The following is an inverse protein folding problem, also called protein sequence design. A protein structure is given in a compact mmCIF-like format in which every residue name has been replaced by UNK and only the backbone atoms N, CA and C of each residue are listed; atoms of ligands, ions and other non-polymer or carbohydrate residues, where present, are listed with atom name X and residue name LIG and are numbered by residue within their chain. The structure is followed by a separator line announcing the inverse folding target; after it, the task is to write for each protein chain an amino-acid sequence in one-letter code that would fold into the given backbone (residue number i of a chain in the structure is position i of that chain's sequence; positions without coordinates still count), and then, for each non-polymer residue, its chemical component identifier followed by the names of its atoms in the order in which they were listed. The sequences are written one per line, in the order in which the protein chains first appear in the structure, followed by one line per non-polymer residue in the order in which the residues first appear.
data_IF_478617728399
#
_entry.id   IF_478617728399
#
_cell.length_a   1.000
_cell.length_b   1.000
_cell.length_c   1.000
_cell.angle_alpha   90.00
_cell.angle_beta   90.00
_cell.angle_gamma   90.00
#
_symmetry.space_group_name_H-M   'P 1'
#
loop_
_entity.id
_entity.type
_entity.pdbx_description
1 polymer ?
#
# COMPACT_ATOMS: atom_id res chain seq x y z
N UNK A 1 27.64 8.92 5.55
CA UNK A 1 27.38 8.51 6.60
C UNK A 1 25.73 8.12 6.99
N UNK A 2 24.92 8.91 5.81
CA UNK A 2 23.51 8.39 6.19
C UNK A 2 23.19 6.98 5.67
N UNK A 3 23.55 6.71 4.19
CA UNK A 3 23.41 4.87 3.89
C UNK A 3 23.42 3.86 4.87
N UNK A 4 25.11 4.53 5.59
CA UNK A 4 25.49 3.60 6.58
C UNK A 4 24.06 3.19 7.37
N UNK A 5 23.98 4.25 8.32
CA UNK A 5 22.74 4.45 9.12
C UNK A 5 21.35 3.39 8.67
N UNK A 6 21.32 3.90 7.65
CA UNK A 6 20.01 3.32 6.63
C UNK A 6 20.05 1.94 6.65
N UNK A 7 21.73 1.30 5.98
CA UNK A 7 21.65 -0.41 6.13
C UNK A 7 21.46 -1.00 7.51
N UNK A 8 22.13 0.10 8.36
CA UNK A 8 21.87 -0.72 9.81
C UNK A 8 20.33 -1.23 9.91
N UNK A 9 19.61 -0.04 9.77
CA UNK A 9 17.81 -0.40 9.90
C UNK A 9 17.56 -1.69 8.92
N UNK A 10 18.24 -1.69 7.82
CA UNK A 10 17.31 -2.95 6.90
C UNK A 10 17.90 -4.10 7.32
N UNK A 11 19.24 -4.16 7.84
CA UNK A 11 20.13 -5.06 8.59
C UNK A 11 18.99 -6.16 9.80
N UNK A 12 18.61 -4.98 10.36
CA UNK A 12 17.44 -5.68 11.69
C UNK A 12 15.75 -5.92 10.97
N UNK A 13 15.42 -5.12 10.03
CA UNK A 13 14.15 -5.12 9.15
C UNK A 13 13.97 -6.50 8.51
N UNK A 14 14.97 -6.98 7.61
CA UNK A 14 15.06 -7.92 6.73
C UNK A 14 14.94 -9.35 7.69
N UNK A 15 15.94 -9.78 8.06
CA UNK A 15 15.99 -11.07 9.47
C UNK A 15 14.78 -10.99 10.23
N UNK A 16 14.47 -10.15 10.80
CA UNK A 16 12.46 -10.23 11.65
C UNK A 16 11.80 -10.48 10.68
N UNK A 17 11.70 -9.70 9.47
CA UNK A 17 10.66 -10.05 8.63
C UNK A 17 10.86 -11.65 7.91
N UNK A 18 11.84 -12.08 7.98
CA UNK A 18 12.65 -13.39 6.99
C UNK A 18 12.44 -14.26 8.27
N UNK A 19 12.43 -14.30 9.42
CA UNK A 19 11.78 -15.39 10.55
C UNK A 19 10.18 -15.37 10.58
N UNK A 20 10.15 -14.10 10.09
CA UNK A 20 8.24 -14.46 10.56
C UNK A 20 7.38 -15.19 8.82
N UNK A 21 7.89 -14.89 7.91
CA UNK A 21 7.66 -15.76 6.58
C UNK A 21 8.45 -16.90 6.62
N UNK A 22 9.63 -17.50 6.77
CA UNK A 22 9.95 -18.61 7.45
C UNK A 22 9.28 -19.89 8.56
N UNK A 23 8.51 -18.90 9.74
CA UNK A 23 7.66 -19.61 10.81
C UNK A 23 6.35 -19.87 9.69
N UNK A 24 5.99 -19.22 8.83
CA UNK A 24 4.60 -19.43 7.82
C UNK A 24 4.85 -20.60 7.20
N UNK A 25 5.79 -20.63 6.22
CA UNK A 25 6.75 -21.87 5.50
C UNK A 25 6.45 -22.91 5.68
N UNK A 26 6.90 -22.96 7.21
CA UNK A 26 7.22 -24.11 8.07
C UNK A 26 6.23 -24.61 8.62
N UNK A 27 5.31 -23.92 9.10
CA UNK A 27 3.72 -23.65 9.36
C UNK A 27 2.62 -24.26 8.40
N UNK A 28 2.65 -24.73 7.50
CA UNK A 28 1.73 -24.32 6.19
C UNK A 28 0.53 -24.97 6.27
N UNK A 29 -0.24 -25.10 7.26
CA UNK A 29 -1.58 -25.96 7.69
C UNK A 29 -2.28 -25.18 6.69
N UNK A 30 -2.83 -23.76 6.47
CA UNK A 30 -3.83 -23.33 5.78
C UNK A 30 -3.19 -22.79 4.51
N UNK A 31 -3.42 -23.16 3.40
CA UNK A 31 -2.26 -23.07 2.17
C UNK A 31 -2.82 -21.97 1.48
N UNK A 32 -4.10 -22.03 1.28
CA UNK A 32 -4.64 -20.78 1.02
C UNK A 32 -5.15 -19.79 1.55
N UNK A 33 -5.03 -19.24 2.66
CA UNK A 33 -4.68 -18.29 3.76
C UNK A 33 -3.41 -17.70 3.64
N UNK A 34 -2.60 -18.44 4.14
CA UNK A 34 -1.06 -18.34 4.36
C UNK A 34 -0.11 -17.68 2.98
N UNK A 35 -0.52 -17.90 1.78
CA UNK A 35 -0.11 -17.49 0.69
C UNK A 35 -0.01 -15.93 0.61
N UNK A 36 -1.50 -15.38 1.06
CA UNK A 36 -1.32 -14.06 1.01
C UNK A 36 -1.28 -13.39 2.37
N UNK A 37 -0.79 -14.11 3.16
CA UNK A 37 0.16 -13.77 4.17
C UNK A 37 1.60 -13.33 3.87
N UNK A 38 1.74 -14.11 3.43
CA UNK A 38 3.82 -14.38 2.45
C UNK A 38 3.44 -12.84 1.75
N UNK A 39 2.74 -12.94 1.11
CA UNK A 39 2.70 -11.94 0.15
C UNK A 39 2.57 -10.26 1.04
N UNK A 40 1.79 -9.97 2.11
CA UNK A 40 2.13 -9.09 2.83
C UNK A 40 3.19 -8.91 3.41
N UNK A 41 3.69 -9.55 4.05
CA UNK A 41 4.78 -9.98 4.95
C UNK A 41 6.10 -9.13 4.09
N UNK A 42 6.06 -9.66 3.11
CA UNK A 42 7.24 -9.28 2.36
C UNK A 42 7.04 -7.89 1.75
N UNK A 43 6.35 -7.19 1.87
CA UNK A 43 6.02 -5.87 1.70
C UNK A 43 7.01 -4.70 2.29
N UNK A 44 7.10 -5.27 3.72
CA UNK A 44 8.79 -4.88 4.92
C UNK A 44 10.15 -4.58 4.08
N UNK A 45 10.38 -5.93 4.05
CA UNK A 45 11.90 -5.66 3.31
C UNK A 45 11.90 -5.55 1.82
N UNK A 46 11.12 -5.75 0.71
CA UNK A 46 10.96 -4.97 -0.50
C UNK A 46 11.51 -3.50 0.10
N UNK A 47 10.38 -2.86 0.48
CA UNK A 47 10.46 -1.54 0.59
C UNK A 47 11.84 -0.62 1.81
N UNK A 48 11.85 -1.63 2.97
CA UNK A 48 13.11 -1.08 3.21
C UNK A 48 14.38 -1.22 2.36
N UNK A 49 14.52 -2.74 1.30
CA UNK A 49 15.68 -3.01 0.88
C UNK A 49 15.87 -1.93 -0.53
N UNK A 50 14.84 -1.31 -0.94
CA UNK A 50 14.66 -0.33 -1.54
C UNK A 50 15.16 0.57 -1.60
N UNK A 51 14.29 1.10 -0.51
CA UNK A 51 14.66 2.51 0.13
C UNK A 51 16.13 2.91 0.07
N UNK A 52 16.70 1.78 0.86
CA UNK A 52 18.24 1.90 1.05
C UNK A 52 19.15 1.91 -0.49
N UNK A 53 18.59 0.91 -1.19
CA UNK A 53 19.08 1.07 -2.38
C UNK A 53 19.22 2.55 -3.26
N UNK A 54 17.53 3.11 -2.88
CA UNK A 54 17.59 4.24 -3.40
C UNK A 54 18.51 5.57 -3.10
N UNK A 55 18.85 5.34 -2.19
CA UNK A 55 20.20 6.30 -1.63
C UNK A 55 20.81 5.84 -2.28
N UNK A 56 21.81 5.12 -2.81
CA UNK A 56 23.07 4.94 -3.37
C UNK A 56 23.18 5.09 -4.83
N UNK A 57 21.67 4.96 -6.04
CA UNK A 57 21.18 5.32 -7.12
C UNK A 57 20.15 6.47 -7.29
N UNK A 58 20.73 7.34 -7.25
CA UNK A 58 19.71 8.55 -7.09
C UNK A 58 19.01 8.70 -9.52
N UNK A 59 20.15 8.43 -10.08
CA UNK A 59 19.27 7.93 -11.19
C UNK A 59 18.67 6.82 -11.67
N UNK A 60 18.12 6.15 -10.46
CA UNK A 60 17.36 5.23 -11.05
C UNK A 60 15.86 5.16 -10.11
N UNK A 61 16.12 6.41 -8.72
CA UNK A 61 15.15 6.65 -8.12
C UNK A 61 13.40 6.59 -8.56
N UNK A 62 13.36 7.18 -9.60
CA UNK A 62 12.14 6.72 -10.07
C UNK A 62 11.89 5.44 -10.48
N UNK A 63 12.18 4.53 -10.85
CA UNK A 63 11.75 3.06 -11.07
C UNK A 63 12.31 2.54 -10.07
N UNK A 64 13.34 2.37 -8.72
CA UNK A 64 13.08 1.84 -7.35
C UNK A 64 11.47 2.36 -7.11
N UNK A 65 11.09 3.63 -7.15
CA UNK A 65 9.94 3.96 -6.40
C UNK A 65 8.49 3.45 -7.30
N UNK A 66 8.68 3.44 -8.22
CA UNK A 66 7.75 2.99 -9.25
C UNK A 66 7.27 1.55 -8.98
N UNK A 67 8.17 0.64 -8.68
CA UNK A 67 8.30 -0.53 -8.38
C UNK A 67 7.60 -0.91 -6.86
N UNK A 68 7.97 0.01 -5.69
CA UNK A 68 7.63 0.20 -4.63
C UNK A 68 5.83 0.66 -4.30
N UNK A 69 5.79 1.48 -5.47
CA UNK A 69 4.13 1.69 -5.35
C UNK A 69 3.18 0.59 -5.92
N UNK A 70 4.37 -0.32 -6.66
CA UNK A 70 2.80 -1.52 -7.72
C UNK A 70 2.95 -2.42 -6.69
N UNK A 71 3.87 -2.64 -6.00
CA UNK A 71 4.06 -3.79 -4.64
C UNK A 71 2.90 -3.05 -3.55
N UNK A 72 2.68 -2.06 -3.22
CA UNK A 72 1.75 -1.56 -2.29
C UNK A 72 0.24 -1.38 -2.95
N UNK A 73 0.34 -1.76 -4.29
CA UNK A 73 -1.36 -1.67 -4.66
C UNK A 73 -1.53 -3.49 -4.76
N UNK A 74 -0.23 -4.30 -5.44
CA UNK A 74 -0.31 -5.81 -5.13
C UNK A 74 -0.38 -6.36 -3.44
N UNK A 75 0.00 -5.57 -2.86
CA UNK A 75 -0.43 -6.55 -1.13
C UNK A 75 -1.88 -5.56 -1.25
N UNK A 76 -2.21 -4.44 -1.22
CA UNK A 76 -3.98 -4.27 -1.15
C UNK A 76 -5.20 -5.07 -1.25
N UNK A 77 -4.28 -5.79 -3.15
CA UNK A 77 -4.93 -6.63 -3.58
C UNK A 77 -5.30 -8.08 -2.80
N UNK A 78 -3.67 -8.33 -2.44
CA UNK A 78 -3.50 -9.79 -1.20
C UNK A 78 -4.26 -9.31 -0.11
N UNK A 79 -4.53 -8.60 0.57
CA UNK A 79 -4.98 -8.13 1.64
C UNK A 79 -7.04 -8.72 1.75
N UNK A 80 -7.25 -7.85 0.27
CA UNK A 80 -9.08 -8.18 -0.20
C UNK A 80 -8.97 -9.76 -0.29
N UNK A 81 -8.31 -10.48 -1.22
CA UNK A 81 -7.81 -12.04 -0.98
C UNK A 81 -8.28 -12.76 0.25
N UNK A 82 -6.77 -12.40 0.56
CA UNK A 82 -6.91 -12.81 2.21
C UNK A 82 -8.44 -12.58 3.20
N UNK A 83 -9.03 -11.95 3.44
CA UNK A 83 -10.01 -11.59 4.22
C UNK A 83 -11.34 -12.62 3.43
N UNK A 84 -11.41 -12.23 2.09
CA UNK A 84 -12.16 -13.33 0.99
C UNK A 84 -12.10 -14.98 1.82
N UNK A 85 -10.73 -15.34 1.60
CA UNK A 85 -10.28 -16.94 1.57
C UNK A 85 -10.42 -17.22 3.11
N UNK A 86 -10.05 -16.23 4.41
CA UNK A 86 -10.36 -16.45 5.44
C UNK A 86 -11.87 -16.51 6.16
N UNK A 87 -12.63 -16.00 5.21
CA UNK A 87 -13.71 -16.33 5.87
C UNK A 87 -14.93 -17.32 4.76
N UNK A 88 -13.47 -18.35 4.63
CA UNK A 88 -14.18 -19.61 3.57
C UNK A 88 -14.47 -19.31 2.42
N UNK A 89 -13.78 -18.46 1.31
CA UNK A 89 -13.98 -18.08 -0.03
C UNK A 89 -15.49 -17.31 -0.49
N UNK A 90 -15.18 -17.46 -1.57
CA UNK A 90 -15.82 -16.30 -2.04
C UNK A 90 -17.74 -16.48 -2.22
N UNK A 91 -17.96 -17.82 -1.99
CA UNK A 91 -19.13 -18.07 -2.01
C UNK A 91 -19.73 -18.17 -0.86
N UNK A 92 -18.85 -18.90 0.09
CA UNK A 92 -19.21 -18.43 1.91
C UNK A 92 -19.62 -17.03 2.40
N UNK A 93 -18.81 -16.23 1.97
CA UNK A 93 -18.34 -14.99 1.98
C UNK A 93 -19.68 -14.34 1.31
N UNK A 94 -20.17 -14.55 0.26
CA UNK A 94 -21.11 -13.95 -0.60
C UNK A 94 -22.42 -14.44 0.11
N UNK A 95 -22.46 -15.74 0.65
CA UNK A 95 -23.82 -16.24 1.52
C UNK A 95 -23.93 -15.41 3.32
N UNK A 96 -22.88 -15.07 3.62
CA UNK A 96 -22.77 -14.16 5.02
C UNK A 96 -22.76 -13.03 4.91
N UNK A 97 -22.36 -12.26 3.86
CA UNK A 97 -22.87 -11.16 3.01
C UNK A 97 -24.56 -11.16 3.00
N UNK A 98 -24.59 -11.73 2.76
CA UNK A 98 -26.52 -11.28 2.47
C UNK A 98 -27.20 -11.74 3.78
N UNK A 99 -26.92 -12.26 4.65
CA UNK A 99 -27.47 -11.95 5.70
C UNK A 99 -27.58 -10.82 6.86
N UNK A 100 -25.92 -10.14 6.36
CA UNK A 100 -25.58 -8.76 6.47
C UNK A 100 -26.81 -7.68 6.69
N UNK A 101 -27.08 -6.60 7.65
CA UNK A 101 -27.72 -5.64 6.91
C UNK A 101 -27.50 -4.73 5.70
N UNK A 102 -28.60 -4.48 5.53
CA UNK A 102 -28.91 -3.82 3.56
C UNK A 102 -27.88 -2.57 3.90
N UNK A 103 -28.27 -1.71 5.06
CA UNK A 103 -27.55 -0.80 5.39
C UNK A 103 -26.29 -0.26 4.69
N UNK A 104 -25.41 -1.38 4.63
CA UNK A 104 -24.11 -1.68 4.88
C UNK A 104 -23.58 -1.60 3.70
N UNK A 105 -24.68 -2.21 2.51
CA UNK A 105 -24.60 -1.63 0.91
C UNK A 105 -25.01 0.02 0.56
N UNK A 106 -25.13 0.76 1.32
CA UNK A 106 -25.56 1.73 1.27
C UNK A 106 -24.70 2.76 1.27
N UNK A 107 -24.42 3.86 0.70
CA UNK A 107 -22.95 4.93 0.22
C UNK A 107 -23.09 5.88 1.58
N UNK A 108 -22.24 6.46 2.45
CA UNK A 108 -22.89 7.99 2.83
C UNK A 108 -22.44 9.35 1.85
N UNK A 109 -22.95 10.18 2.52
CA UNK A 109 -23.05 11.44 1.53
C UNK A 109 -21.44 11.84 1.68
N UNK A 110 -20.66 12.64 0.51
CA UNK A 110 -21.87 12.64 -0.55
C UNK A 110 -22.02 11.62 -2.03
N UNK A 111 -21.47 10.13 -1.72
CA UNK A 111 -21.00 8.98 -2.71
C UNK A 111 -22.64 8.44 -2.70
N UNK A 112 -23.84 8.92 -2.07
CA UNK A 112 -25.19 8.40 -2.08
C UNK A 112 -25.44 9.11 -3.55
N UNK A 113 -25.27 10.33 -3.57
CA UNK A 113 -25.40 11.01 -5.05
C UNK A 113 -25.04 10.50 -6.11
N UNK A 114 -23.73 9.49 -6.31
CA UNK A 114 -23.09 9.36 -7.71
C UNK A 114 -22.93 7.89 -7.86
N UNK A 115 -23.01 7.16 -6.70
CA UNK A 115 -23.26 5.56 -6.86
C UNK A 115 -24.63 4.91 -5.88
N UNK A 116 -24.91 3.65 -7.15
CA UNK A 116 -26.08 3.32 -6.77
C UNK A 116 -25.87 2.15 -5.41
N UNK A 117 -27.01 1.58 -4.76
CA UNK A 117 -26.31 1.20 -3.54
C UNK A 117 -26.29 -0.33 -3.63
N UNK A 118 -25.29 -0.63 -3.40
CA UNK A 118 -24.65 -2.24 -3.58
C UNK A 118 -25.47 -3.26 -2.89
N UNK A 119 -25.77 -4.41 -3.39
CA UNK A 119 -26.92 -5.44 -3.47
C UNK A 119 -25.47 -6.05 -2.18
N UNK A 120 -26.13 -6.91 -0.99
CA UNK A 120 -25.10 -7.43 -0.62
C UNK A 120 -25.24 -8.70 -0.94
N UNK A 121 -23.75 -9.28 -0.81
CA UNK A 121 -23.96 -10.54 -0.99
C UNK A 121 -23.31 -10.82 -2.13
N UNK A 122 -23.34 -11.55 -3.44
CA UNK A 122 -21.92 -11.90 -4.06
C UNK A 122 -21.33 -10.10 -5.19
N UNK A 123 -22.63 -9.25 -5.89
CA UNK A 123 -22.33 -8.07 -5.71
C UNK A 123 -21.67 -7.38 -5.27
N UNK A 124 -22.10 -6.53 -3.98
CA UNK A 124 -20.90 -6.46 -2.77
C UNK A 124 -19.64 -6.81 -2.90
N UNK A 125 -19.43 -7.74 -2.56
CA UNK A 125 -18.40 -8.72 -2.56
C UNK A 125 -17.58 -8.79 -3.77
N UNK A 126 -17.94 -8.70 -5.49
CA UNK A 126 -17.62 -8.27 -6.72
C UNK A 126 -16.87 -6.85 -6.55
N UNK A 127 -17.95 -5.96 -5.94
CA UNK A 127 -17.46 -4.85 -6.31
C UNK A 127 -16.37 -4.18 -5.65
N UNK A 128 -16.48 -4.68 -4.73
CA UNK A 128 -14.83 -4.40 -3.54
C UNK A 128 -13.90 -5.24 -4.33
N UNK A 129 -13.86 -6.47 -4.78
CA UNK A 129 -13.15 -7.02 -5.50
C UNK A 129 -12.29 -6.30 -6.50
N UNK A 130 -12.96 -6.48 -7.40
CA UNK A 130 -12.64 -4.92 -8.15
C UNK A 130 -12.52 -3.96 -8.31
N UNK A 131 -12.77 -3.04 -7.47
CA UNK A 131 -12.69 -1.68 -6.78
C UNK A 131 -10.84 -1.68 -6.69
N UNK A 132 -10.15 -3.32 -5.81
CA UNK A 132 -9.26 -2.78 -5.48
C UNK A 132 -8.36 -3.73 -6.07
N UNK A 133 -8.85 -4.26 -7.67
CA UNK A 133 -8.10 -4.66 -8.42
C UNK A 133 -8.15 -3.76 -9.71
N UNK A 134 -8.90 -2.64 -9.64
CA UNK A 134 -9.14 -1.57 -10.38
C UNK A 134 -7.85 -0.64 -10.04
N UNK A 135 -7.93 -0.31 -8.92
CA UNK A 135 -6.44 0.22 -8.37
C UNK A 135 -4.99 -0.29 -9.01
N UNK A 136 -4.33 -1.62 -9.02
CA UNK A 136 -3.09 -2.18 -9.52
C UNK A 136 -4.14 -1.98 -11.29
N UNK A 137 -4.67 -2.47 -11.64
CA UNK A 137 -4.34 -2.01 -13.07
C UNK A 137 -4.13 -0.64 -13.78
N UNK A 138 -4.63 0.45 -12.63
CA UNK A 138 -4.62 1.93 -13.26
C UNK A 138 -3.02 2.24 -12.75
N UNK A 139 -2.73 1.56 -11.67
CA UNK A 139 -1.54 1.87 -11.00
C UNK A 139 0.03 1.54 -12.42
N UNK A 140 -0.59 -0.06 -13.06
CA UNK A 140 0.59 -0.29 -14.31
C UNK A 140 0.31 0.82 -15.04
N UNK A 141 -0.85 0.94 -15.57
CA UNK A 141 -1.08 1.43 -16.80
C UNK A 141 -0.59 3.16 -16.63
N UNK A 142 -0.42 3.91 -15.46
CA UNK A 142 -0.05 4.88 -15.42
C UNK A 142 1.79 5.17 -15.01
N UNK A 143 2.05 3.75 -14.86
CA UNK A 143 3.31 3.31 -14.65
C UNK A 143 4.29 3.49 -15.89
N UNK A 144 3.18 3.22 -16.87
CA UNK A 144 3.66 3.22 -18.34
C UNK A 144 3.39 4.50 -18.78
N UNK A 145 2.38 4.91 -18.48
CA UNK A 145 2.19 6.16 -19.02
C UNK A 145 3.10 7.28 -18.69
N UNK A 146 4.09 7.07 -17.38
CA UNK A 146 4.98 8.27 -16.71
C UNK A 146 5.86 7.64 -17.64
N UNK A 147 6.23 6.37 -17.85
CA UNK A 147 7.54 6.14 -18.98
C UNK A 147 7.01 6.68 -20.26
N UNK A 148 5.98 6.94 -21.00
CA UNK A 148 6.51 6.93 -22.10
C UNK A 148 5.86 8.61 -21.87
N UNK A 149 5.55 9.25 -21.50
CA UNK A 149 5.45 10.60 -21.63
C UNK A 149 6.90 11.29 -20.98
N UNK A 150 7.42 10.66 -20.01
CA UNK A 150 8.94 10.95 -20.07
C UNK A 150 9.93 10.67 -20.93
N UNK A 151 9.57 9.55 -22.10
CA UNK A 151 10.86 9.22 -23.41
C UNK A 151 10.36 10.81 -24.48
N UNK A 152 8.99 11.27 -23.95
CA UNK A 152 8.34 12.40 -25.23
C UNK A 152 9.25 14.09 -24.69
N UNK A 153 9.69 14.10 -23.46
CA UNK A 153 9.88 15.00 -22.76
C UNK A 153 7.90 16.02 -22.16
N UNK A 154 7.46 15.08 -22.66
CA UNK A 154 5.83 15.93 -21.91
C UNK A 154 5.78 15.69 -20.57
N UNK A 155 6.54 15.12 -19.65
CA UNK A 155 6.24 14.64 -18.30
C UNK A 155 7.30 15.34 -17.63
N UNK A 156 6.63 16.66 -16.68
CA UNK A 156 7.59 17.70 -16.09
C UNK A 156 6.98 16.95 -14.88
N UNK A 157 7.73 16.59 -13.77
CA UNK A 157 7.73 16.11 -12.27
C UNK A 157 6.91 17.21 -11.51
N UNK A 158 6.02 17.55 -10.55
CA UNK A 158 5.37 18.62 -9.96
C UNK A 158 5.22 20.18 -10.70
N UNK A 159 5.14 19.88 -11.71
CA UNK A 159 4.67 20.91 -12.57
C UNK A 159 3.18 20.67 -13.35
N UNK A 160 1.98 21.44 -12.00
CA UNK A 160 0.93 21.22 -12.51
C UNK A 160 0.54 22.42 -14.09
N UNK A 161 0.76 22.03 -14.88
CA UNK A 161 0.38 22.94 -16.35
C UNK A 161 -0.54 21.69 -16.82
N UNK A 162 -1.59 22.52 -17.66
CA UNK A 162 -2.59 21.77 -18.47
C UNK A 162 -1.44 20.65 -19.59
N UNK A 163 -0.28 21.21 -20.48
CA UNK A 163 0.05 20.95 -21.19
C UNK A 163 1.05 19.66 -20.15
N UNK A 164 1.42 19.25 -18.81
CA UNK A 164 1.97 18.47 -18.57
C UNK A 164 0.93 16.81 -18.59
N UNK A 165 1.66 15.65 -18.60
CA UNK A 165 0.81 14.99 -18.08
C UNK A 165 0.55 14.39 -16.63
N UNK A 166 1.25 15.05 -16.31
CA UNK A 166 1.81 14.85 -14.88
C UNK A 166 0.67 14.90 -13.96
N UNK A 167 0.00 16.26 -13.85
CA UNK A 167 -1.37 16.70 -13.09
C UNK A 167 -2.42 15.62 -13.15
N UNK A 168 -2.53 15.40 -14.37
CA UNK A 168 -4.00 13.84 -14.92
C UNK A 168 -3.52 12.59 -14.68
N UNK A 169 -2.39 12.10 -14.37
CA UNK A 169 -1.77 10.76 -14.22
C UNK A 169 -1.89 10.95 -12.43
N UNK A 170 -1.33 11.79 -11.38
CA UNK A 170 -1.64 12.18 -10.15
C UNK A 170 -2.81 12.39 -10.28
N UNK A 171 -4.04 12.93 -10.54
CA UNK A 171 -5.67 13.11 -10.44
C UNK A 171 -6.19 11.99 -10.47
N UNK A 172 -6.16 11.39 -11.74
CA UNK A 172 -6.44 9.78 -11.66
C UNK A 172 -6.26 8.69 -11.03
N UNK A 173 -4.72 8.65 -10.78
CA UNK A 173 -4.12 7.71 -9.08
C UNK A 173 -4.59 8.19 -7.63
N UNK A 174 -5.08 8.97 -7.65
CA UNK A 174 -5.78 9.79 -6.50
C UNK A 174 -7.09 9.37 -6.15
N UNK A 175 -7.85 9.48 -7.47
CA UNK A 175 -9.38 9.14 -7.66
C UNK A 175 -9.23 7.15 -7.23
N UNK A 176 -8.39 6.81 -8.21
CA UNK A 176 -8.45 5.33 -7.89
C UNK A 176 -7.84 4.58 -6.67
N UNK A 177 -7.09 5.63 -6.12
CA UNK A 177 -6.67 5.05 -4.55
C UNK A 177 -7.95 5.19 -3.75
N UNK A 178 -7.91 6.48 -3.65
CA UNK A 178 -9.17 6.62 -2.63
C UNK A 178 -10.49 5.70 -2.75
N UNK A 179 -10.68 5.48 -4.06
CA UNK A 179 -11.67 4.67 -4.53
C UNK A 179 -11.70 2.79 -4.25
N UNK A 180 -10.39 2.40 -4.24
CA UNK A 180 -9.92 0.99 -3.77
C UNK A 180 -10.17 0.98 -2.25
N UNK A 181 -9.34 2.02 -1.57
CA UNK A 181 -9.38 1.91 -0.05
C UNK A 181 -10.95 2.36 0.42
N UNK A 182 -11.60 3.28 -0.11
CA UNK A 182 -13.33 3.12 -0.04
C UNK A 182 -13.92 1.20 0.11
N UNK A 183 -13.74 0.91 -1.11
CA UNK A 183 -13.81 -0.50 -1.10
C UNK A 183 -13.53 -1.40 -0.31
N UNK A 184 -12.32 -1.29 0.36
CA UNK A 184 -11.15 -2.13 1.07
C UNK A 184 -12.26 -1.53 2.70
N UNK A 185 -12.36 -0.39 2.70
CA UNK A 185 -12.67 0.01 4.60
C UNK A 185 -14.76 -0.73 4.51
N UNK A 186 -15.18 -0.80 3.67
CA UNK A 186 -16.70 -1.16 3.08
C UNK A 186 -16.46 -2.60 3.52
N UNK A 187 -15.54 -3.32 2.58
CA UNK A 187 -15.45 -4.77 2.84
C UNK A 187 -14.98 -5.00 4.05
N UNK A 188 -13.96 -4.55 5.25
CA UNK A 188 -13.16 -4.65 6.20
C UNK A 188 -14.70 -4.29 7.64
N UNK A 189 -15.87 -3.07 7.31
CA UNK A 189 -16.88 -2.87 7.94
C UNK A 189 -17.82 -4.03 8.17
N UNK A 190 -17.77 -4.61 6.47
CA UNK A 190 -18.93 -5.95 6.63
C UNK A 190 -18.35 -6.97 7.44
N UNK A 191 -17.19 -7.69 7.36
CA UNK A 191 -16.80 -8.56 7.86
C UNK A 191 -15.70 -8.57 9.36
N UNK A 192 -15.79 -7.07 10.01
CA UNK A 192 -15.08 -6.60 11.23
C UNK A 192 -15.57 -7.80 12.03
N UNK A 193 -17.12 -8.32 11.95
CA UNK A 193 -17.43 -8.90 13.14
C UNK A 193 -17.16 -10.42 13.39
N UNK A 194 -17.18 -11.18 11.95
CA UNK A 194 -16.90 -12.54 11.39
C UNK A 194 -15.25 -12.55 11.38
N UNK A 195 -14.67 -11.91 11.88
CA UNK A 195 -13.20 -11.83 11.87
C UNK A 195 -12.89 -11.02 13.03
N UNK A 196 -13.29 -11.07 14.10
CA UNK A 196 -13.53 -10.82 15.31
C UNK A 196 -12.24 -11.84 16.20
N UNK A 197 -11.83 -12.85 16.06
CA UNK A 197 -11.26 -13.81 16.80
C UNK A 197 -9.98 -13.33 16.37
N UNK A 198 -9.68 -12.99 14.83
CA UNK A 198 -8.31 -12.62 14.10
C UNK A 198 -7.71 -11.51 14.40
N UNK A 199 -8.19 -11.05 15.13
CA UNK A 199 -7.62 -9.26 14.96
C UNK A 199 -7.56 -8.46 13.97
N UNK A 200 -8.68 -8.32 13.16
CA UNK A 200 -8.54 -7.57 12.30
C UNK A 200 -7.97 -5.99 12.38
N UNK A 201 -8.42 -5.15 13.31
CA UNK A 201 -7.88 -3.99 13.32
C UNK A 201 -6.12 -3.97 12.90
N UNK A 202 -5.52 -5.26 13.84
CA UNK A 202 -4.20 -4.98 14.06
C UNK A 202 -3.46 -5.44 12.50
N UNK A 203 -4.13 -6.02 11.62
CA UNK A 203 -3.58 -6.95 10.39
C UNK A 203 -4.16 -5.14 9.09
N UNK A 204 -5.58 -4.96 9.59
CA UNK A 204 -5.38 -3.74 8.88
C UNK A 204 -4.52 -2.49 8.54
N UNK A 205 -4.32 -2.15 9.98
CA UNK A 205 -3.38 -1.34 10.37
C UNK A 205 -2.44 -1.39 10.00
N UNK A 206 -1.92 -2.42 9.99
CA UNK A 206 -0.15 -2.99 9.80
C UNK A 206 -0.46 -2.53 7.99
N UNK A 207 -1.40 -2.90 6.74
CA UNK A 207 -1.09 -2.29 5.58
C UNK A 207 -1.18 -1.05 5.35
N UNK A 208 -2.28 -0.22 5.86
CA UNK A 208 -2.79 0.93 5.98
C UNK A 208 -1.74 1.90 6.66
N UNK A 209 -1.54 1.38 7.49
CA UNK A 209 -0.36 2.02 8.27
C UNK A 209 1.07 2.54 7.51
N UNK A 210 1.61 1.73 6.52
CA UNK A 210 2.83 2.24 6.39
C UNK A 210 2.24 2.83 4.62
N UNK A 211 1.04 2.71 4.28
CA UNK A 211 0.88 3.74 3.12
C UNK A 211 0.63 5.21 4.00
N UNK A 212 -0.31 5.11 5.12
CA UNK A 212 -0.55 6.51 5.44
C UNK A 212 0.61 7.45 6.22
N UNK A 213 1.82 6.56 6.51
CA UNK A 213 2.52 6.89 7.62
C UNK A 213 3.51 7.67 6.30
N UNK A 214 4.16 6.88 5.11
CA UNK A 214 4.54 7.24 3.92
C UNK A 214 3.98 8.38 3.47
N UNK A 215 2.78 8.66 2.69
CA UNK A 215 1.77 9.74 3.12
C UNK A 215 1.87 11.16 3.58
N UNK A 216 1.66 11.31 4.75
CA UNK A 216 2.28 11.91 5.85
C UNK A 216 3.65 12.48 5.89
N UNK A 217 4.40 11.58 5.93
CA UNK A 217 5.98 12.04 5.93
C UNK A 217 6.15 12.60 4.06
N UNK A 218 5.71 12.20 3.27
CA UNK A 218 6.01 12.80 2.07
C UNK A 218 5.58 14.00 2.08
N UNK A 219 4.48 14.47 2.45
CA UNK A 219 3.22 15.62 2.48
C UNK A 219 4.55 16.52 3.25
N UNK A 220 5.10 16.04 4.36
CA UNK A 220 5.45 17.31 5.30
C UNK A 220 6.79 17.48 5.23
N UNK A 221 7.37 16.35 4.49
CA UNK A 221 8.99 16.68 3.87
C UNK A 221 8.69 17.90 2.48
N UNK A 222 7.73 17.48 1.65
CA UNK A 222 7.54 18.56 1.00
C UNK A 222 6.93 19.81 1.16
N UNK A 223 6.33 19.93 2.31
CA UNK A 223 6.10 21.42 3.23
C UNK A 223 7.23 22.03 3.49
N UNK A 224 8.39 20.98 4.07
CA UNK A 224 9.44 21.41 4.31
C UNK A 224 10.09 22.04 3.39
N UNK A 225 10.80 21.41 2.00
CA UNK A 225 10.98 21.96 1.06
C UNK A 225 10.35 23.70 0.41
N UNK A 226 8.72 23.31 0.07
CA UNK A 226 8.79 24.70 0.27
C UNK A 226 8.72 25.90 0.91
N UNK A 227 8.96 25.86 2.20
CA UNK A 227 8.91 27.01 3.39
C UNK A 227 10.49 27.34 3.27
N UNK A 228 11.33 26.25 2.42
CA UNK A 228 12.88 26.61 2.29
C UNK A 228 13.93 26.18 3.30
N UNK A 229 13.31 25.07 4.26
CA UNK A 229 13.80 25.16 5.27
C UNK A 229 14.74 24.10 5.12
N UNK A 230 14.95 23.13 3.51
CA UNK A 230 15.53 22.05 3.41
C UNK A 230 16.28 22.67 1.86
N UNK A 231 17.44 22.81 2.51
CA UNK A 231 18.73 23.66 1.35
C UNK A 231 19.28 22.08 0.96
N UNK A 232 20.26 22.42 -0.62
CA UNK A 232 21.34 21.92 -1.05
C UNK A 232 22.08 21.27 -0.11
N UNK A 233 22.33 20.28 0.37
CA UNK A 233 23.91 19.83 1.10
C UNK A 233 24.87 19.03 -0.10
N UNK A 234 26.31 19.62 0.02
CA UNK A 234 26.99 19.52 -0.54
C UNK A 234 26.75 19.10 -2.31
N UNK A 235 27.07 18.33 -2.64
CA UNK A 235 26.87 17.76 -4.17
C UNK A 235 25.71 17.29 -4.38
N UNK A 236 24.30 17.38 -3.47
CA UNK A 236 23.42 16.81 -3.50
C UNK A 236 22.40 17.92 -3.65
N UNK A 237 21.25 18.07 -4.82
CA UNK A 237 20.44 19.61 -5.23
C UNK A 237 19.43 19.15 -4.15
N UNK A 238 18.84 19.91 -3.51
CA UNK A 238 17.60 20.36 -2.72
C UNK A 238 16.62 18.97 -2.92
N UNK A 239 16.53 19.00 -4.13
CA UNK A 239 15.32 17.53 -4.71
C UNK A 239 15.77 16.45 -3.91
N UNK A 240 16.74 16.14 -4.68
CA UNK A 240 17.57 14.61 -4.19
C UNK A 240 17.80 14.62 -2.61
N UNK A 241 17.92 15.84 -1.61
CA UNK A 241 17.83 16.00 -0.36
C UNK A 241 16.31 15.28 0.46
N UNK A 242 15.23 15.81 -0.22
CA UNK A 242 14.25 15.73 -0.38
C UNK A 242 13.89 14.56 -0.24
N UNK A 243 14.57 13.64 -1.40
CA UNK A 243 13.95 12.07 -1.94
C UNK A 243 15.20 11.08 -0.97
N UNK A 244 16.15 11.68 -0.54
CA UNK A 244 17.03 11.15 -0.06
C UNK A 244 16.34 11.07 1.81
N UNK A 245 16.03 11.78 2.22
CA UNK A 245 15.25 11.83 3.37
C UNK A 245 14.22 11.33 3.70
N UNK A 246 13.54 11.52 2.65
CA UNK A 246 12.02 10.03 2.70
C UNK A 246 12.26 9.26 2.73
N UNK A 247 13.52 8.54 2.28
CA UNK A 247 13.74 7.26 2.22
C UNK A 247 14.90 6.18 3.35
N UNK A 248 15.04 7.50 4.00
CA UNK A 248 15.97 7.09 5.18
C UNK A 248 15.47 7.11 6.34
N UNK A 249 13.85 7.98 6.13
CA UNK A 249 12.75 7.99 7.27
C UNK A 249 12.15 6.27 7.02
N UNK A 250 11.62 5.61 5.46
CA UNK A 250 11.19 4.65 5.24
C UNK A 250 12.11 3.61 5.59
N UNK A 251 13.72 3.78 5.51
CA UNK A 251 14.02 2.28 6.23
C UNK A 251 14.43 2.45 8.04
N UNK A 252 13.78 3.57 8.72
CA UNK A 252 13.74 3.42 10.07
C UNK A 252 12.78 3.20 10.58
N UNK A 253 11.35 3.43 9.75
CA UNK A 253 9.86 2.77 9.89
C UNK A 253 9.38 1.49 9.69
N UNK A 254 10.57 1.08 8.51
CA UNK A 254 10.14 -0.66 8.49
C UNK A 254 10.75 -1.42 9.47
N UNK A 255 11.41 -0.92 10.50
CA UNK A 255 11.76 -1.87 11.48
C UNK A 255 10.62 -1.81 11.99
N UNK A 256 9.93 -0.78 12.82
CA UNK A 256 8.68 -0.98 13.26
C UNK A 256 7.65 -1.95 12.85
N UNK A 257 7.50 -1.43 11.56
CA UNK A 257 6.39 -2.22 10.80
C UNK A 257 7.13 -3.93 10.77
N UNK A 258 8.00 -4.50 10.81
CA UNK A 258 8.47 -5.37 10.78
C UNK A 258 8.30 -6.33 11.86
N UNK A 259 8.28 -5.77 13.49
CA UNK A 259 7.76 -6.21 14.41
C UNK A 259 5.89 -5.95 14.46
N UNK A 260 5.16 -4.90 14.12
CA UNK A 260 3.86 -5.02 14.03
C UNK A 260 3.55 -5.84 13.39
N UNK A 261 3.75 -6.28 11.81
CA UNK A 261 3.58 -7.18 11.12
C UNK A 261 3.77 -8.44 11.23
N UNK A 262 4.60 -8.90 12.26
CA UNK A 262 5.08 -10.06 12.94
C UNK A 262 4.16 -10.26 14.08
N UNK A 263 3.23 -9.33 15.11
CA UNK A 263 2.49 -9.32 15.90
C UNK A 263 1.17 -9.39 15.18
N UNK A 264 0.58 -8.89 14.26
CA UNK A 264 -0.75 -8.94 13.64
C UNK A 264 -0.71 -10.06 12.31
N UNK A 265 0.13 -10.35 12.17
CA UNK A 265 -0.07 -11.84 11.46
C UNK A 265 0.88 -13.05 11.76
N UNK A 266 0.99 -13.74 12.88
CA UNK A 266 1.18 -14.38 13.96
C UNK A 266 0.90 -16.03 13.07
N UNK A 267 2.40 -17.06 12.92
CA UNK A 267 2.07 -18.26 12.69
C UNK A 267 0.57 -19.21 12.84
N UNK A 268 0.51 -18.51 14.30
CA UNK A 268 -0.17 -20.04 15.27
C UNK A 268 -1.66 -19.60 14.77
N UNK A 269 -1.97 -18.50 14.29
CA UNK A 269 -3.26 -18.41 13.91
C UNK A 269 -3.64 -19.45 12.94
N UNK A 270 -2.92 -19.70 11.93
CA UNK A 270 -3.31 -20.34 11.03
C UNK A 270 -2.76 -22.40 10.81
#
# INVERSE_FOLDING_TARGET
MLYFVAGVFVLITVPITVQGIVQHLVNWYMPQVQKFVVRILFMVPIFSIQAWFSLFFHGAYGYIRAFRELYEAFVLASFVYYIIELLGGEDQLALTLRRKDAQIGSHPCPFRVICEEWQMGRQFMMNCKYGVLQYVLVKIISTIAVVALSSKGLFHQGEWSWTSGYGYIAVAMNVSIAYALYCLVKLYYATKDDLRDWNPVAKFLCIKGVIFFTFWQGFAIQVLYSVGVIKGIGDWDPVHVVDGIADFLICFEMVFFAILHRYAFPHTDY
#
